data_IF_597170587641
#
_entry.id   IF_597170587641
#
_cell.length_a   1.000
_cell.length_b   1.000
_cell.length_c   1.000
_cell.angle_alpha   90.00
_cell.angle_beta   90.00
_cell.angle_gamma   90.00
#
_symmetry.space_group_name_H-M   'P 1'
#
loop_
_entity.id
_entity.type
_entity.pdbx_description
1 polymer ?
#
# COMPACT_ATOMS: atom_id res chain seq x y z
N UNK A 1 9.47 -134.11 -23.39
CA UNK A 1 9.97 -132.89 -22.82
C UNK A 1 9.79 -131.40 -23.70
N UNK A 2 8.72 -131.28 -23.78
CA UNK A 2 8.51 -129.73 -24.47
C UNK A 2 8.55 -128.78 -23.71
N UNK A 3 7.42 -129.42 -22.91
CA UNK A 3 6.94 -127.95 -21.75
C UNK A 3 7.79 -127.43 -20.84
N UNK A 4 9.30 -127.61 -21.13
CA UNK A 4 10.39 -127.51 -20.55
C UNK A 4 11.13 -126.12 -20.76
N UNK A 5 10.94 -126.05 -22.09
CA UNK A 5 12.10 -125.39 -23.22
C UNK A 5 11.52 -123.92 -23.41
N UNK A 6 10.15 -123.99 -23.54
CA UNK A 6 8.64 -122.47 -23.74
C UNK A 6 8.43 -122.17 -22.62
N UNK A 7 9.03 -122.87 -21.08
CA UNK A 7 8.94 -122.08 -19.98
C UNK A 7 10.22 -121.33 -19.81
N UNK A 8 11.46 -121.75 -20.32
CA UNK A 8 12.68 -121.04 -20.15
C UNK A 8 12.50 -119.82 -20.97
N UNK A 9 12.13 -120.12 -22.34
CA UNK A 9 11.96 -118.86 -23.01
C UNK A 9 11.29 -117.50 -22.85
N UNK A 10 10.16 -118.17 -21.84
CA UNK A 10 9.61 -116.61 -21.75
C UNK A 10 9.96 -116.51 -20.11
N UNK A 11 10.99 -117.23 -19.59
CA UNK A 11 11.42 -116.57 -18.57
C UNK A 11 12.18 -115.16 -18.78
N UNK A 12 13.69 -115.95 -19.77
CA UNK A 12 14.17 -115.08 -20.01
C UNK A 12 14.04 -113.49 -20.64
N UNK A 13 12.93 -113.80 -20.96
CA UNK A 13 12.05 -112.45 -22.10
C UNK A 13 11.27 -111.76 -21.34
N UNK A 14 11.40 -112.36 -20.11
CA UNK A 14 10.62 -111.02 -18.97
C UNK A 14 11.41 -110.54 -18.35
N UNK A 15 12.32 -111.68 -17.93
CA UNK A 15 13.74 -110.59 -17.40
C UNK A 15 14.56 -109.75 -18.26
N UNK A 16 14.65 -109.99 -19.44
CA UNK A 16 15.23 -109.13 -20.36
C UNK A 16 14.38 -107.56 -20.16
N UNK A 17 12.88 -107.54 -20.31
CA UNK A 17 12.10 -106.54 -20.93
C UNK A 17 12.34 -105.72 -19.29
N UNK A 18 12.14 -106.61 -17.80
CA UNK A 18 12.32 -106.01 -16.83
C UNK A 18 13.85 -105.34 -16.16
N UNK A 19 14.75 -105.54 -17.22
CA UNK A 19 15.79 -104.90 -17.08
C UNK A 19 15.96 -103.40 -18.04
N UNK A 20 15.14 -103.99 -19.53
CA UNK A 20 15.40 -102.60 -20.09
C UNK A 20 13.99 -101.53 -20.19
N UNK A 21 13.41 -102.11 -18.78
CA UNK A 21 12.08 -100.92 -18.68
C UNK A 21 12.51 -100.37 -17.43
N UNK A 22 13.67 -100.81 -16.49
CA UNK A 22 14.52 -100.37 -15.29
C UNK A 22 15.68 -99.56 -15.65
N UNK A 23 15.94 -99.54 -16.35
CA UNK A 23 17.34 -98.97 -17.09
C UNK A 23 16.38 -97.31 -18.04
N UNK A 24 15.56 -97.57 -18.11
CA UNK A 24 14.42 -96.56 -18.59
C UNK A 24 13.98 -95.52 -18.03
N UNK A 25 13.42 -96.21 -16.50
CA UNK A 25 12.93 -95.63 -15.82
C UNK A 25 14.26 -94.86 -14.85
N UNK A 26 15.17 -95.28 -14.72
CA UNK A 26 16.40 -94.43 -14.23
C UNK A 26 16.97 -93.65 -15.13
N UNK A 27 17.13 -93.50 -16.18
CA UNK A 27 17.71 -92.76 -16.98
C UNK A 27 16.33 -91.27 -17.04
N UNK A 28 15.12 -91.37 -17.11
CA UNK A 28 14.15 -90.87 -17.05
C UNK A 28 14.36 -90.13 -15.59
N UNK A 29 14.41 -90.22 -14.57
CA UNK A 29 14.68 -90.00 -13.12
C UNK A 29 15.86 -89.12 -13.07
N UNK A 30 17.02 -89.50 -13.89
CA UNK A 30 18.22 -88.90 -13.90
C UNK A 30 18.54 -87.67 -15.02
N UNK A 31 17.21 -87.59 -15.89
CA UNK A 31 16.78 -86.74 -16.81
C UNK A 31 15.87 -85.13 -16.02
N UNK A 32 15.12 -86.00 -15.13
CA UNK A 32 14.09 -85.29 -14.68
C UNK A 32 14.84 -84.28 -13.04
N UNK A 33 15.62 -85.34 -12.22
CA UNK A 33 16.49 -84.37 -11.46
C UNK A 33 17.66 -83.38 -12.11
N UNK A 34 18.27 -83.64 -13.12
CA UNK A 34 18.55 -82.59 -13.63
C UNK A 34 18.18 -81.58 -14.03
N UNK A 35 16.98 -81.46 -14.65
CA UNK A 35 16.09 -80.74 -15.21
C UNK A 35 15.69 -79.77 -14.03
N UNK A 36 15.51 -80.47 -12.84
CA UNK A 36 14.76 -80.05 -11.40
C UNK A 36 15.95 -78.84 -11.29
N UNK A 37 17.45 -79.07 -11.10
CA UNK A 37 18.59 -78.87 -10.52
C UNK A 37 19.14 -77.83 -10.79
N UNK A 38 18.51 -77.47 -12.77
CA UNK A 38 18.78 -76.19 -13.44
C UNK A 38 17.97 -75.49 -13.40
N UNK A 39 16.93 -75.40 -13.31
CA UNK A 39 15.45 -75.05 -13.34
C UNK A 39 15.93 -74.12 -11.36
N UNK A 40 15.69 -74.77 -10.62
CA UNK A 40 15.99 -74.26 -9.00
C UNK A 40 17.33 -73.51 -9.40
N UNK A 41 18.55 -73.58 -10.13
CA UNK A 41 20.02 -73.09 -9.85
C UNK A 41 19.38 -71.17 -11.12
N UNK A 42 18.44 -71.93 -12.03
CA UNK A 42 18.00 -70.62 -12.41
C UNK A 42 17.39 -69.61 -11.48
N UNK A 43 16.02 -69.80 -10.87
CA UNK A 43 15.34 -69.47 -10.14
C UNK A 43 16.35 -68.76 -8.95
N UNK A 44 17.04 -69.58 -8.20
CA UNK A 44 18.28 -68.62 -7.65
C UNK A 44 19.11 -68.03 -7.83
N UNK A 45 19.14 -67.68 -9.16
CA UNK A 45 20.32 -66.36 -9.47
C UNK A 45 19.29 -65.90 -10.34
N UNK A 46 18.27 -65.48 -10.68
CA UNK A 46 17.62 -64.51 -11.22
C UNK A 46 16.72 -63.93 -9.77
N UNK A 47 16.67 -64.76 -8.54
CA UNK A 47 16.06 -63.94 -7.32
C UNK A 47 17.22 -62.95 -6.85
N UNK A 48 18.41 -63.47 -6.96
CA UNK A 48 19.37 -62.87 -6.55
C UNK A 48 19.84 -61.66 -7.10
N UNK A 49 19.58 -61.43 -8.47
CA UNK A 49 20.30 -60.67 -9.60
C UNK A 49 19.08 -59.58 -9.34
N UNK A 50 17.82 -59.74 -8.73
CA UNK A 50 16.42 -59.37 -8.63
C UNK A 50 16.56 -58.22 -7.36
N UNK A 51 17.02 -58.83 -6.07
CA UNK A 51 17.12 -58.18 -4.61
C UNK A 51 18.46 -57.49 -5.05
N UNK A 52 19.29 -57.66 -5.42
CA UNK A 52 20.89 -56.85 -6.03
C UNK A 52 20.53 -55.72 -6.98
N UNK A 53 19.85 -55.59 -7.52
CA UNK A 53 18.97 -54.44 -7.81
C UNK A 53 18.10 -53.63 -7.68
N UNK A 54 17.37 -53.94 -6.91
CA UNK A 54 16.12 -53.74 -5.84
C UNK A 54 16.94 -53.02 -4.83
N UNK A 55 17.96 -53.07 -4.24
CA UNK A 55 19.10 -52.57 -3.16
C UNK A 55 19.93 -51.73 -3.59
N UNK A 56 19.93 -51.45 -4.72
CA UNK A 56 21.04 -50.83 -5.75
C UNK A 56 19.96 -49.43 -5.97
N UNK A 57 18.84 -49.56 -6.38
CA UNK A 57 18.03 -48.57 -6.68
C UNK A 57 17.53 -48.04 -5.43
N UNK A 58 17.03 -48.63 -4.46
CA UNK A 58 16.88 -48.32 -2.58
C UNK A 58 17.82 -47.29 -2.82
N UNK A 59 19.07 -47.51 -2.51
CA UNK A 59 20.19 -47.05 -2.36
C UNK A 59 20.70 -45.40 -2.82
N UNK A 60 20.23 -45.50 -4.27
CA UNK A 60 20.53 -44.34 -4.88
C UNK A 60 19.11 -43.18 -4.65
N UNK A 61 17.89 -44.13 -4.42
CA UNK A 61 17.31 -43.25 -4.00
C UNK A 61 16.99 -42.46 -2.52
N UNK A 62 17.93 -43.08 -1.80
CA UNK A 62 17.82 -42.49 -0.28
C UNK A 62 18.80 -42.03 -0.69
N UNK A 63 20.11 -41.71 -1.21
CA UNK A 63 21.09 -40.61 -1.58
C UNK A 63 20.51 -39.29 -2.02
N UNK A 64 19.38 -39.57 -3.21
CA UNK A 64 19.06 -38.80 -4.33
C UNK A 64 18.07 -37.54 -3.22
N UNK A 65 17.26 -38.07 -2.83
CA UNK A 65 16.09 -37.69 -1.53
C UNK A 65 16.93 -36.79 -0.58
N UNK A 66 17.99 -37.38 -0.03
CA UNK A 66 19.33 -36.40 1.26
C UNK A 66 19.40 -35.25 0.26
N UNK A 67 19.89 -35.62 -0.63
CA UNK A 67 20.82 -34.64 -1.27
C UNK A 67 19.36 -33.34 -1.53
N UNK A 68 18.79 -33.82 -2.44
CA UNK A 68 17.82 -33.02 -2.65
C UNK A 68 17.26 -31.79 -1.12
N UNK A 69 16.53 -32.73 -0.25
CA UNK A 69 16.40 -32.05 1.10
C UNK A 69 17.18 -31.13 1.67
N UNK A 70 18.58 -31.56 1.78
CA UNK A 70 19.66 -30.46 2.13
C UNK A 70 20.09 -29.33 1.31
N UNK A 71 19.82 -29.47 -0.39
CA UNK A 71 19.54 -28.35 -1.50
C UNK A 71 18.39 -27.40 -0.75
N UNK A 72 16.93 -27.96 -0.47
CA UNK A 72 16.34 -27.20 -0.63
C UNK A 72 16.03 -26.11 1.10
N UNK A 73 16.21 -26.94 1.76
CA UNK A 73 16.27 -26.71 3.31
C UNK A 73 17.64 -25.01 3.19
N UNK A 74 18.93 -25.23 2.12
CA UNK A 74 19.74 -24.02 2.62
C UNK A 74 19.15 -23.25 1.51
N UNK A 75 18.62 -23.29 0.34
CA UNK A 75 17.78 -22.50 -0.44
C UNK A 75 16.87 -21.91 -0.17
N UNK A 76 15.86 -22.39 1.37
CA UNK A 76 15.08 -21.52 2.23
C UNK A 76 15.22 -20.75 2.98
N UNK A 77 16.48 -21.14 3.21
CA UNK A 77 17.36 -20.25 4.46
C UNK A 77 17.82 -18.83 4.39
N UNK A 78 18.41 -19.20 3.04
CA UNK A 78 18.95 -18.35 1.96
C UNK A 78 18.00 -17.12 1.38
N UNK A 79 16.80 -17.58 0.88
CA UNK A 79 16.07 -16.56 0.56
C UNK A 79 14.98 -15.86 1.87
N UNK A 80 15.23 -16.57 2.66
CA UNK A 80 14.86 -15.63 3.94
C UNK A 80 15.37 -14.91 4.93
N UNK A 81 16.26 -14.82 4.49
CA UNK A 81 17.04 -13.80 5.18
C UNK A 81 17.69 -12.90 4.27
N UNK A 82 17.42 -13.01 2.70
CA UNK A 82 17.68 -11.86 2.11
C UNK A 82 16.81 -11.18 2.01
N UNK A 83 14.93 -11.61 1.81
CA UNK A 83 13.95 -11.02 2.39
C UNK A 83 13.53 -10.19 3.42
N UNK A 84 14.21 -10.46 4.77
CA UNK A 84 14.04 -9.49 5.93
C UNK A 84 15.22 -8.18 5.30
N UNK A 85 16.04 -8.64 5.03
CA UNK A 85 16.98 -7.56 4.36
C UNK A 85 16.89 -6.63 4.10
N UNK A 86 16.07 -6.84 2.84
CA UNK A 86 15.44 -5.82 2.15
C UNK A 86 14.36 -5.09 2.32
N UNK A 87 13.19 -5.71 3.05
CA UNK A 87 11.99 -5.40 4.16
C UNK A 87 12.57 -4.40 4.89
N UNK A 88 13.48 -4.14 5.52
CA UNK A 88 14.30 -3.29 6.33
C UNK A 88 14.64 -2.18 5.75
N UNK A 89 15.58 -2.36 4.56
CA UNK A 89 16.24 -1.29 3.83
C UNK A 89 15.08 -0.42 3.05
N UNK A 90 13.99 -0.84 2.81
CA UNK A 90 12.84 -0.22 2.03
C UNK A 90 11.84 0.48 3.13
N UNK A 91 11.89 -0.16 4.50
CA UNK A 91 10.89 0.71 5.25
C UNK A 91 11.99 1.53 5.96
N UNK A 92 13.00 1.64 6.17
CA UNK A 92 13.87 2.83 6.26
C UNK A 92 14.10 3.54 5.21
N UNK A 93 14.11 3.20 4.56
CA UNK A 93 14.40 4.42 2.97
C UNK A 93 12.41 5.46 2.92
N UNK A 94 11.59 4.38 3.22
CA UNK A 94 10.41 4.95 3.48
C UNK A 94 10.29 5.79 4.60
N UNK A 95 10.39 5.72 5.67
CA UNK A 95 10.85 6.24 6.98
C UNK A 95 11.70 7.96 6.50
N UNK A 96 12.73 7.56 5.77
CA UNK A 96 13.58 8.67 6.04
C UNK A 96 12.34 10.12 4.66
N UNK A 97 11.65 9.31 4.13
CA UNK A 97 11.69 10.51 2.71
C UNK A 97 10.49 10.59 3.40
N UNK A 98 9.56 9.76 4.29
CA UNK A 98 8.05 10.38 5.04
C UNK A 98 8.64 12.23 5.93
N UNK A 99 10.27 11.62 6.34
CA UNK A 99 10.72 12.77 7.03
C UNK A 99 10.95 13.79 6.70
N UNK A 100 11.39 13.39 5.95
CA UNK A 100 12.11 14.91 5.12
C UNK A 100 11.06 15.71 4.10
N UNK A 101 9.57 14.82 3.66
CA UNK A 101 8.69 15.66 3.03
C UNK A 101 7.59 16.24 4.04
N UNK A 102 8.12 15.74 5.58
CA UNK A 102 7.15 16.98 6.59
C UNK A 102 8.07 17.71 7.00
N UNK A 103 9.09 17.87 7.14
CA UNK A 103 10.08 19.20 7.00
C UNK A 103 9.96 19.35 6.81
N UNK A 104 9.98 19.66 4.90
CA UNK A 104 9.78 20.41 4.15
C UNK A 104 8.59 21.11 3.56
N UNK A 105 7.52 20.53 4.27
CA UNK A 105 6.27 20.67 4.52
C UNK A 105 6.17 21.78 5.58
N UNK A 106 6.68 21.50 6.85
CA UNK A 106 6.53 22.33 7.98
C UNK A 106 7.09 24.08 7.57
N UNK A 107 8.36 24.25 6.77
CA UNK A 107 9.31 25.11 6.84
C UNK A 107 8.47 25.75 5.83
N UNK A 108 7.71 25.60 4.59
CA UNK A 108 7.40 26.52 3.86
C UNK A 108 5.98 27.17 3.82
N UNK A 109 5.15 26.37 5.08
CA UNK A 109 4.02 26.89 5.49
C UNK A 109 4.22 27.86 6.87
N UNK A 110 4.86 27.77 7.41
CA UNK A 110 5.59 28.53 8.32
C UNK A 110 5.70 30.23 7.90
N UNK A 111 6.92 29.90 6.16
CA UNK A 111 7.14 31.08 5.92
C UNK A 111 6.41 31.65 5.02
N UNK A 112 5.21 30.97 4.61
CA UNK A 112 3.84 31.34 4.12
C UNK A 112 2.64 32.23 4.34
N UNK A 113 2.64 31.70 5.57
CA UNK A 113 2.34 32.33 6.91
C UNK A 113 2.41 33.61 7.24
N UNK A 114 4.08 33.65 7.94
CA UNK A 114 4.62 35.19 8.37
C UNK A 114 4.94 36.30 7.14
N UNK A 115 4.85 35.90 5.91
CA UNK A 115 5.23 36.75 4.68
C UNK A 115 3.30 37.24 4.42
N UNK A 116 2.51 36.12 4.47
CA UNK A 116 1.40 36.48 4.21
C UNK A 116 0.50 37.59 5.18
N UNK A 117 0.99 37.37 6.73
CA UNK A 117 0.22 38.39 7.51
C UNK A 117 1.13 39.27 7.79
N UNK A 118 1.82 39.64 7.86
CA UNK A 118 2.71 41.00 7.14
C UNK A 118 2.55 42.21 6.07
N UNK A 119 2.13 41.23 4.94
CA UNK A 119 1.91 42.01 3.35
C UNK A 119 0.43 42.19 3.84
N UNK A 120 -0.62 41.50 4.41
CA UNK A 120 -2.01 41.46 4.46
C UNK A 120 -2.11 42.42 5.54
N UNK A 121 -1.31 42.20 6.60
CA UNK A 121 -1.50 43.91 7.42
C UNK A 121 -1.40 44.98 7.08
N UNK A 122 0.10 45.02 5.77
CA UNK A 122 0.11 46.51 5.72
C UNK A 122 -0.94 47.01 4.75
N UNK A 123 -1.36 45.97 3.63
CA UNK A 123 -2.18 46.21 2.73
C UNK A 123 -3.81 46.92 3.26
N UNK A 124 -4.46 46.01 4.87
CA UNK A 124 -5.63 46.32 5.03
C UNK A 124 -5.84 47.80 6.22
N UNK A 125 -4.22 47.87 6.39
CA UNK A 125 -4.20 49.62 6.97
C UNK A 125 -4.16 50.28 5.86
N UNK A 126 -3.79 50.25 4.58
CA UNK A 126 -3.71 51.14 3.95
C UNK A 126 -4.87 50.91 2.99
N UNK A 127 -5.52 49.86 3.14
CA UNK A 127 -7.06 49.60 2.74
C UNK A 127 -8.12 50.50 3.61
N UNK A 128 -7.71 50.26 4.77
CA UNK A 128 -8.66 51.29 6.03
C UNK A 128 -9.04 52.72 5.97
N UNK A 129 -7.39 53.56 5.62
CA UNK A 129 -7.33 54.73 5.72
C UNK A 129 -8.20 55.00 3.98
N UNK A 130 -7.68 54.62 3.02
CA UNK A 130 -8.63 54.92 2.29
C UNK A 130 -10.00 54.65 1.87
N UNK A 131 -10.49 53.90 2.62
CA UNK A 131 -12.32 53.92 3.36
C UNK A 131 -12.46 55.17 3.75
N UNK A 132 -11.85 55.66 4.90
CA UNK A 132 -11.94 56.59 5.67
C UNK A 132 -11.87 57.73 4.71
N UNK A 133 -11.03 57.78 3.55
CA UNK A 133 -10.45 59.12 3.16
C UNK A 133 -11.92 59.20 2.01
N UNK A 134 -12.49 58.13 1.26
CA UNK A 134 -13.36 58.11 0.46
C UNK A 134 -14.36 58.19 1.11
N UNK A 135 -14.90 58.04 2.31
CA UNK A 135 -15.85 58.34 2.94
C UNK A 135 -16.40 60.27 3.56
N UNK A 136 -15.17 60.33 4.03
CA UNK A 136 -14.61 61.76 4.26
C UNK A 136 -15.14 62.54 3.27
N UNK A 137 -14.69 62.57 1.84
CA UNK A 137 -14.40 63.24 1.21
C UNK A 137 -15.94 63.50 0.70
N UNK A 138 -16.73 62.34 0.50
CA UNK A 138 -18.04 62.49 0.45
C UNK A 138 -19.14 62.61 1.61
N UNK A 139 -18.44 63.11 2.93
CA UNK A 139 -19.29 63.86 3.75
C UNK A 139 -19.94 65.31 3.85
N UNK A 140 -21.14 65.41 3.62
CA UNK A 140 -21.61 66.68 3.98
C UNK A 140 -21.98 66.32 5.49
N UNK A 141 -21.44 67.04 6.25
CA UNK A 141 -22.00 66.94 7.93
C UNK A 141 -22.89 67.73 8.27
N UNK A 142 -24.17 67.29 8.74
CA UNK A 142 -25.20 67.59 9.01
C UNK A 142 -25.43 67.75 10.43
N UNK A 143 -25.83 68.75 11.19
CA UNK A 143 -25.78 69.04 12.83
C UNK A 143 -24.95 69.40 13.54
N UNK A 144 -24.06 70.17 13.03
CA UNK A 144 -22.93 70.92 13.93
C UNK A 144 -22.39 70.31 14.93
N UNK A 145 -21.81 69.01 14.72
CA UNK A 145 -21.33 68.06 15.98
C UNK A 145 -19.94 69.00 16.78
N UNK A 146 -19.68 68.72 17.49
CA UNK A 146 -18.40 69.30 18.47
C UNK A 146 -17.20 68.41 17.73
N UNK A 147 -16.23 69.10 17.68
CA UNK A 147 -15.03 68.42 17.13
C UNK A 147 -14.38 67.08 17.49
N UNK A 148 -14.47 66.95 18.89
CA UNK A 148 -14.43 65.37 19.27
C UNK A 148 -15.75 64.45 19.19
N UNK A 149 -16.62 64.75 18.61
CA UNK A 149 -17.71 64.24 18.21
C UNK A 149 -17.25 62.82 17.45
N UNK A 150 -17.65 61.55 17.85
CA UNK A 150 -17.73 60.03 17.03
C UNK A 150 -18.51 59.86 17.13
N UNK A 151 -18.64 58.58 15.55
CA UNK A 151 -19.69 57.98 14.92
C UNK A 151 -19.15 56.53 15.05
N UNK A 152 -19.63 55.56 15.26
CA UNK A 152 -19.10 53.98 14.42
C UNK A 152 -19.77 53.69 13.42
N UNK A 153 -19.56 53.36 12.42
CA UNK A 153 -20.22 52.71 10.94
C UNK A 153 -20.23 51.42 10.86
N UNK A 154 -21.01 50.60 10.82
CA UNK A 154 -20.43 49.31 10.54
C UNK A 154 -20.81 48.98 9.06
N UNK A 155 -20.26 49.20 7.75
CA UNK A 155 -20.61 48.41 6.61
C UNK A 155 -20.06 47.25 6.30
N UNK A 156 -21.27 46.90 5.07
CA UNK A 156 -20.98 45.29 4.66
C UNK A 156 -20.90 45.41 3.30
N UNK A 157 -19.57 45.13 2.67
CA UNK A 157 -19.56 45.41 1.68
C UNK A 157 -19.29 43.89 0.94
N UNK A 158 -19.45 43.63 -0.48
CA UNK A 158 -18.84 42.28 -1.16
C UNK A 158 -17.78 42.83 -1.68
N UNK A 159 -16.93 41.04 -1.85
CA UNK A 159 -15.70 41.18 -2.44
C UNK A 159 -14.79 42.04 -3.36
N UNK A 160 -16.11 42.84 -4.80
CA UNK A 160 -15.86 43.54 -5.44
C UNK A 160 -15.59 45.04 -5.13
N UNK A 161 -15.44 45.55 -3.71
CA UNK A 161 -15.77 46.50 -3.01
C UNK A 161 -16.59 47.49 -2.73
N UNK A 162 -18.13 46.64 -3.14
CA UNK A 162 -19.50 47.20 -3.23
C UNK A 162 -20.09 47.21 -2.15
N UNK A 163 -20.41 48.12 -1.43
CA UNK A 163 -21.49 48.72 -0.13
C UNK A 163 -22.64 48.32 -0.31
N UNK A 164 -23.01 47.12 0.21
CA UNK A 164 -24.27 46.69 0.47
C UNK A 164 -25.13 47.11 1.42
N UNK A 165 -24.33 47.16 2.49
CA UNK A 165 -25.23 48.06 3.78
C UNK A 165 -24.20 48.75 4.88
N UNK A 166 -25.11 49.62 5.73
CA UNK A 166 -24.26 50.51 6.21
C UNK A 166 -25.56 51.01 7.37
N UNK A 167 -24.50 50.31 8.96
CA UNK A 167 -25.30 50.43 10.04
C UNK A 167 -24.93 51.37 11.03
N UNK A 168 -25.47 51.89 12.11
CA UNK A 168 -24.73 52.76 13.37
C UNK A 168 -23.89 51.52 14.24
N UNK A 169 -22.82 51.74 14.64
CA UNK A 169 -22.52 50.61 15.20
C UNK A 169 -22.51 51.27 16.56
N UNK A 170 -22.15 52.52 16.67
CA UNK A 170 -21.90 53.39 18.08
C UNK A 170 -22.64 54.70 17.25
N UNK A 171 -23.22 55.12 18.49
CA UNK A 171 -24.08 56.83 17.71
C UNK A 171 -23.28 57.70 18.76
N UNK A 172 -22.88 58.77 18.23
CA UNK A 172 -22.19 59.75 18.23
C UNK A 172 -23.20 60.64 19.47
N UNK A 173 -24.22 60.36 19.51
CA UNK A 173 -25.51 61.37 20.24
C UNK A 173 -25.85 62.89 19.59
N UNK A 174 -25.61 62.66 18.65
CA UNK A 174 -26.52 63.54 17.39
C UNK A 174 -27.02 62.63 16.10
N UNK A 175 -28.12 62.48 15.76
CA UNK A 175 -29.05 61.83 15.07
C UNK A 175 -28.33 62.57 13.45
N UNK A 176 -28.38 63.44 13.42
CA UNK A 176 -28.49 64.23 12.40
C UNK A 176 -26.53 63.93 11.65
N UNK A 177 -25.57 64.16 12.54
CA UNK A 177 -24.62 63.84 12.61
C UNK A 177 -24.11 62.19 11.97
N UNK A 178 -24.73 61.30 12.87
CA UNK A 178 -25.21 60.02 12.22
C UNK A 178 -25.47 59.22 11.39
N UNK A 179 -26.39 59.83 11.00
CA UNK A 179 -27.43 60.00 9.80
C UNK A 179 -26.86 60.71 8.22
N UNK A 180 -26.04 61.45 8.68
CA UNK A 180 -24.99 62.02 7.71
C UNK A 180 -23.80 61.40 7.03
N UNK A 181 -23.30 60.42 8.13
CA UNK A 181 -22.40 59.03 8.28
C UNK A 181 -23.11 58.51 7.43
N UNK A 182 -24.08 57.78 7.72
CA UNK A 182 -24.56 56.84 7.17
C UNK A 182 -24.65 56.98 5.56
N UNK A 183 -25.30 58.49 5.16
CA UNK A 183 -25.14 58.87 3.78
C UNK A 183 -24.04 58.68 2.60
N UNK A 184 -23.17 59.34 3.65
CA UNK A 184 -21.81 59.38 2.98
C UNK A 184 -21.13 57.92 2.92
N UNK A 185 -21.49 57.05 3.46
CA UNK A 185 -20.81 55.55 3.18
C UNK A 185 -21.35 55.01 2.21
N UNK A 186 -22.62 55.39 2.32
CA UNK A 186 -23.82 55.00 0.69
C UNK A 186 -22.80 55.35 -0.42
N UNK A 187 -22.94 56.95 -0.25
CA UNK A 187 -22.13 57.82 -1.44
C UNK A 187 -21.23 57.30 -2.31
N UNK A 188 -20.17 56.77 -1.81
CA UNK A 188 -19.31 56.14 -1.68
C UNK A 188 -19.64 54.90 -2.92
N UNK A 189 -20.44 53.96 -2.64
CA UNK A 189 -21.05 53.30 -3.59
C UNK A 189 -20.15 51.89 -3.98
N UNK A 190 -19.00 51.98 -4.45
CA UNK A 190 -17.78 51.45 -4.57
C UNK A 190 -16.31 51.10 -4.23
N UNK A 191 -15.52 50.50 -3.41
CA UNK A 191 -14.27 50.54 -3.37
C UNK A 191 -13.41 49.50 -3.80
N UNK A 192 -12.80 50.04 -5.25
CA UNK A 192 -12.06 49.08 -5.79
C UNK A 192 -10.93 47.86 -5.68
N UNK A 193 -10.12 48.76 -4.95
CA UNK A 193 -8.85 48.80 -3.80
C UNK A 193 -9.60 47.39 -3.13
N UNK A 194 -10.84 46.96 -3.05
CA UNK A 194 -10.86 46.01 -1.73
C UNK A 194 -10.47 44.74 -2.61
N UNK A 195 -10.52 44.53 -3.94
CA UNK A 195 -10.66 43.35 -4.98
C UNK A 195 -9.22 43.29 -4.70
N UNK A 196 -7.76 43.75 -4.58
CA UNK A 196 -6.12 43.67 -4.04
C UNK A 196 -6.06 42.50 -2.95
N UNK A 197 -7.08 42.54 -1.96
CA UNK A 197 -7.22 41.43 -0.50
C UNK A 197 -7.67 40.10 -0.99
N UNK A 198 -7.05 39.10 -0.34
CA UNK A 198 -7.23 38.01 -0.47
C UNK A 198 -8.73 37.90 -0.26
N UNK A 199 -9.12 36.48 -0.86
CA UNK A 199 -10.57 36.39 -0.56
C UNK A 199 -11.40 35.79 1.13
N UNK A 200 -9.89 35.28 1.43
CA UNK A 200 -10.27 34.97 3.03
C UNK A 200 -10.11 35.90 3.67
N UNK A 201 -9.00 36.66 3.72
CA UNK A 201 -8.51 38.00 4.33
C UNK A 201 -9.80 38.93 4.03
N UNK A 202 -10.61 39.35 3.16
CA UNK A 202 -11.97 40.23 2.97
C UNK A 202 -12.85 39.49 3.60
N UNK A 203 -13.08 38.12 3.54
CA UNK A 203 -14.20 37.77 4.51
C UNK A 203 -14.71 37.45 5.83
N UNK A 204 -13.32 37.96 6.43
CA UNK A 204 -12.96 37.39 7.83
C UNK A 204 -12.82 39.29 8.42
N UNK A 205 -11.91 40.12 7.41
CA UNK A 205 -12.17 41.91 7.95
C UNK A 205 -13.23 42.47 7.36
N UNK A 206 -13.29 42.58 6.10
CA UNK A 206 -13.57 43.37 5.66
C UNK A 206 -15.49 43.32 5.03
N UNK A 207 -15.93 42.17 4.77
CA UNK A 207 -17.45 41.85 4.85
C UNK A 207 -18.02 42.85 5.32
N UNK A 208 -18.00 42.75 6.70
CA UNK A 208 -18.46 43.49 7.90
C UNK A 208 -17.42 44.38 8.64
N UNK A 209 -17.15 46.01 8.43
CA UNK A 209 -16.33 46.17 9.41
C UNK A 209 -16.68 47.47 9.87
N UNK A 210 -15.88 47.60 10.88
CA UNK A 210 -16.42 48.75 11.43
C UNK A 210 -15.12 49.44 11.68
N UNK A 211 -16.07 51.12 11.06
CA UNK A 211 -15.00 51.87 10.72
C UNK A 211 -15.44 53.07 11.74
N UNK A 212 -14.37 54.08 12.28
CA UNK A 212 -15.06 55.03 13.40
C UNK A 212 -14.15 56.37 12.98
N UNK A 213 -15.53 57.29 12.67
CA UNK A 213 -14.71 58.41 11.88
C UNK A 213 -15.38 60.00 13.11
N UNK A 214 -14.56 60.62 13.07
CA UNK A 214 -14.41 62.18 14.10
C UNK A 214 -14.02 62.99 13.34
N UNK A 215 -15.10 64.13 13.94
CA UNK A 215 -15.88 65.34 13.20
C UNK A 215 -14.70 66.05 13.10
N UNK A 216 -13.61 65.63 14.10
CA UNK A 216 -12.69 66.75 13.81
C UNK A 216 -11.56 66.59 12.19
N UNK A 217 -11.66 67.28 11.31
CA UNK A 217 -11.43 67.25 9.99
C UNK A 217 -11.81 66.85 8.95
N UNK A 218 -13.71 66.91 9.15
CA UNK A 218 -14.30 67.32 7.82
C UNK A 218 -14.91 68.79 7.87
#
# INVERSE_FOLDING_TARGET
MKKKAEAKSKADADVKKKTEAKAKADEAKKIADAKAKAEAKKKAEEKAKADAEAKKKADAKAKADAEAKKKADAKNKADAEAKKKADAARKAKEAKEAAALTDLLGDKVERAATKGDQVGSQVVGSLDDLVKQLVTDNWIVQGNPSPDTTVGLLIEMLPDGTITNVTISRSSGNASFDNSAVTAARNVGRIPEIQQLDADTFNQLYRKRAFVFTAKGL
#
